data_IF_255220774513
#
_entry.id   IF_255220774513
#
_cell.length_a   1.000
_cell.length_b   1.000
_cell.length_c   1.000
_cell.angle_alpha   90.00
_cell.angle_beta   90.00
_cell.angle_gamma   90.00
#
_symmetry.space_group_name_H-M   'P 1'
#
loop_
_entity.id
_entity.type
_entity.pdbx_description
1 polymer ?
#
# COMPACT_ATOMS: atom_id res chain seq x y z
N UNK A 1 -4.69 23.10 -7.23
CA UNK A 1 -5.71 21.74 -7.35
C UNK A 1 -5.19 20.58 -7.38
N UNK A 2 -3.84 20.49 -8.07
CA UNK A 2 -3.20 19.47 -8.27
C UNK A 2 -2.30 18.76 -6.29
N UNK A 3 -2.23 19.67 -5.86
CA UNK A 3 -1.75 19.81 -4.05
C UNK A 3 -2.88 18.92 -3.66
N UNK A 4 -4.28 19.22 -3.77
CA UNK A 4 -5.12 18.55 -3.06
C UNK A 4 -5.47 17.20 -3.65
N UNK A 5 -4.91 17.21 -5.04
CA UNK A 5 -5.55 15.43 -5.74
C UNK A 5 -4.45 14.50 -5.03
N UNK A 6 -2.45 15.11 -5.19
CA UNK A 6 -2.00 14.48 -4.04
C UNK A 6 -2.21 13.95 -2.51
N UNK A 7 -2.49 15.01 -1.54
CA UNK A 7 -2.85 14.61 -0.61
C UNK A 7 -4.39 14.13 -0.16
N UNK A 8 -4.85 14.33 -1.04
CA UNK A 8 -6.01 13.25 -0.88
C UNK A 8 -6.13 11.94 -1.14
N UNK A 9 -6.15 11.50 -2.68
CA UNK A 9 -6.22 10.21 -3.27
C UNK A 9 -4.98 9.21 -2.74
N UNK A 10 -3.73 9.47 -2.87
CA UNK A 10 -3.33 8.74 -2.20
C UNK A 10 -3.13 7.92 -0.72
N UNK A 11 -3.48 8.67 0.12
CA UNK A 11 -3.93 8.42 1.50
C UNK A 11 -5.42 7.43 1.58
N UNK A 12 -5.97 8.56 0.65
CA UNK A 12 -7.66 7.64 0.33
C UNK A 12 -7.51 6.20 0.20
N UNK A 13 -6.22 5.56 -1.08
CA UNK A 13 -6.44 4.68 -1.17
C UNK A 13 -5.88 4.09 -0.58
N UNK A 14 -4.78 4.54 0.26
CA UNK A 14 -4.35 3.31 1.36
C UNK A 14 -5.08 3.23 2.36
N UNK A 15 -5.91 3.97 2.73
CA UNK A 15 -7.03 3.62 4.03
C UNK A 15 -8.00 2.78 3.49
N UNK A 16 -8.49 2.76 1.91
CA UNK A 16 -9.45 2.19 1.81
C UNK A 16 -9.19 0.79 1.56
N UNK A 17 -8.06 0.53 1.00
CA UNK A 17 -7.30 -0.67 0.45
C UNK A 17 -6.89 -1.78 1.88
N UNK A 18 -6.43 -0.77 2.98
CA UNK A 18 -6.43 -1.13 4.67
C UNK A 18 -7.50 -1.88 5.11
N UNK A 19 -9.21 -1.06 5.01
CA UNK A 19 -10.07 -1.36 5.62
C UNK A 19 -10.44 -2.26 4.52
N UNK A 20 -10.75 -2.16 3.23
CA UNK A 20 -11.18 -3.24 2.50
C UNK A 20 -10.38 -4.50 2.72
N UNK A 21 -9.46 -4.89 2.99
CA UNK A 21 -8.74 -6.05 2.88
C UNK A 21 -9.06 -6.89 4.26
N UNK A 22 -8.96 -5.47 5.00
CA UNK A 22 -9.61 -6.31 6.71
C UNK A 22 -11.13 -6.77 6.66
N UNK A 23 -12.04 -5.86 6.13
CA UNK A 23 -13.32 -6.55 6.07
C UNK A 23 -13.68 -7.58 5.14
N UNK A 24 -12.79 -7.44 3.98
CA UNK A 24 -12.99 -8.54 2.79
C UNK A 24 -11.98 -8.96 2.35
N UNK A 25 -10.80 -9.30 2.67
CA UNK A 25 -9.79 -10.03 2.65
C UNK A 25 -9.74 -9.86 0.65
N UNK A 26 -9.85 -8.70 0.41
CA UNK A 26 -9.37 -8.70 -0.86
C UNK A 26 -9.62 -6.69 -0.96
N UNK A 27 -8.84 -6.69 -2.12
CA UNK A 27 -7.79 -5.30 -2.76
C UNK A 27 -8.43 -5.37 -4.18
N UNK A 28 -9.97 -4.25 -4.31
CA UNK A 28 -10.04 -4.06 -5.19
C UNK A 28 -8.92 -3.47 -6.23
N UNK A 29 -8.67 -3.91 -7.54
CA UNK A 29 -8.37 -3.76 -9.10
C UNK A 29 -8.51 -1.91 -9.39
N UNK A 30 -9.25 -1.36 -8.93
CA UNK A 30 -9.74 0.10 -8.59
C UNK A 30 -8.71 0.81 -8.13
N UNK A 31 -7.77 0.04 -6.93
CA UNK A 31 -7.01 1.20 -6.17
C UNK A 31 -6.02 1.18 -6.42
N UNK A 32 -5.12 0.40 -6.66
CA UNK A 32 -3.98 0.30 -7.97
C UNK A 32 -3.97 1.25 -8.81
N UNK A 33 -5.10 1.16 -9.62
CA UNK A 33 -5.00 1.62 -10.78
C UNK A 33 -5.55 3.13 -11.08
N UNK A 34 -6.13 3.37 -9.88
CA UNK A 34 -6.41 4.92 -9.58
C UNK A 34 -5.27 5.88 -8.96
N UNK A 35 -3.93 4.91 -8.34
CA UNK A 35 -3.06 5.92 -7.93
C UNK A 35 -2.12 5.49 -8.46
N UNK A 36 -1.82 4.75 -9.74
CA UNK A 36 -1.00 4.65 -11.06
C UNK A 36 -1.69 5.97 -12.36
N UNK A 37 -2.72 5.93 -12.35
CA UNK A 37 -3.68 7.01 -13.04
C UNK A 37 -3.21 8.36 -12.83
N UNK A 38 -3.65 8.56 -11.57
CA UNK A 38 -3.02 9.51 -10.98
C UNK A 38 -1.73 10.19 -11.02
N UNK A 39 -0.88 9.32 -11.04
CA UNK A 39 0.33 9.76 -10.75
C UNK A 39 0.99 9.99 -11.99
N UNK A 40 0.59 9.44 -13.20
CA UNK A 40 0.98 9.35 -14.82
C UNK A 40 -0.18 10.81 -15.27
N UNK A 41 -1.16 11.32 -14.49
CA UNK A 41 -1.76 12.60 -14.63
C UNK A 41 -0.85 13.83 -13.72
N UNK A 42 -0.40 13.48 -12.71
CA UNK A 42 -0.15 14.75 -11.91
C UNK A 42 1.24 14.83 -11.91
N UNK A 43 2.27 13.79 -12.63
CA UNK A 43 3.75 13.93 -12.47
C UNK A 43 4.19 14.68 -13.73
N UNK A 44 3.42 14.33 -14.86
CA UNK A 44 4.32 15.88 -15.77
C UNK A 44 3.42 17.25 -15.55
N UNK A 45 2.50 17.40 -14.40
CA UNK A 45 2.10 18.63 -14.80
C UNK A 45 2.61 19.21 -13.04
N UNK A 46 3.65 18.61 -11.97
CA UNK A 46 4.33 18.87 -11.94
C UNK A 46 5.93 19.26 -12.24
N UNK A 47 5.61 19.28 -13.30
CA UNK A 47 7.24 19.39 -14.15
C UNK A 47 8.11 18.73 -13.65
N UNK A 48 8.09 17.27 -13.32
CA UNK A 48 8.99 15.91 -13.14
C UNK A 48 9.73 15.69 -14.70
N UNK A 49 10.88 15.28 -14.73
CA UNK A 49 11.49 15.48 -15.53
C UNK A 49 11.18 13.32 -16.27
N UNK A 50 11.22 13.24 -17.36
CA UNK A 50 10.50 12.45 -18.24
C UNK A 50 11.65 10.81 -17.61
N UNK A 51 13.40 11.49 -17.51
CA UNK A 51 13.66 10.29 -16.98
C UNK A 51 13.54 10.04 -15.64
N UNK A 52 12.75 10.63 -14.99
CA UNK A 52 12.53 10.68 -13.33
C UNK A 52 11.24 10.06 -13.37
N UNK A 53 10.26 9.96 -14.24
CA UNK A 53 9.23 9.84 -13.88
C UNK A 53 9.04 8.57 -14.62
N UNK A 54 10.10 8.21 -15.85
CA UNK A 54 10.45 6.55 -16.27
C UNK A 54 10.97 5.85 -14.74
N UNK A 55 11.92 6.42 -14.45
CA UNK A 55 12.73 5.51 -13.00
C UNK A 55 11.54 5.09 -12.06
N UNK A 56 10.15 6.43 -11.94
CA UNK A 56 9.08 5.66 -11.20
C UNK A 56 8.33 4.70 -11.34
N UNK A 57 7.93 4.34 -13.19
CA UNK A 57 7.44 3.74 -13.39
C UNK A 57 8.21 1.96 -13.36
N UNK A 58 9.51 2.75 -13.84
CA UNK A 58 10.38 0.98 -13.68
C UNK A 58 10.41 0.45 -12.03
N UNK A 59 10.57 1.58 -11.10
CA UNK A 59 10.02 1.20 -9.79
C UNK A 59 9.14 0.24 -9.61
N UNK A 60 7.85 1.00 -9.55
CA UNK A 60 6.61 -0.06 -9.81
C UNK A 60 6.74 -1.36 -10.47
N UNK A 61 7.21 -1.15 -12.01
CA UNK A 61 7.07 -2.58 -12.49
C UNK A 61 8.00 -3.53 -12.16
N UNK A 62 9.18 -3.11 -11.42
CA UNK A 62 10.38 -3.82 -11.13
C UNK A 62 9.18 -4.63 -9.54
N UNK A 63 8.69 -4.03 -8.66
CA UNK A 63 8.18 -4.34 -8.00
C UNK A 63 7.18 -5.43 -8.51
N UNK A 64 6.11 -4.64 -9.18
CA UNK A 64 5.05 -5.91 -9.78
C UNK A 64 5.71 -7.46 -10.21
N UNK A 65 6.98 -7.06 -11.02
CA UNK A 65 7.56 -8.45 -11.44
C UNK A 65 8.14 -9.27 -9.91
N UNK A 66 8.69 -8.88 -8.94
CA UNK A 66 9.11 -9.44 -7.49
C UNK A 66 7.41 -9.81 -6.79
N UNK A 67 6.92 -9.00 -6.46
CA UNK A 67 5.86 -9.74 -5.90
C UNK A 67 4.49 -10.41 -6.95
N UNK A 68 4.97 -10.54 -8.47
CA UNK A 68 3.65 -11.39 -9.20
C UNK A 68 4.87 -12.58 -9.00
N UNK A 69 6.28 -13.02 -8.94
CA UNK A 69 6.78 -13.86 -8.88
C UNK A 69 6.36 -14.53 -7.38
N UNK A 70 6.20 -13.76 -6.52
CA UNK A 70 6.06 -14.06 -5.20
C UNK A 70 4.09 -14.64 -5.06
N UNK A 71 3.93 -14.19 -5.89
CA UNK A 71 2.30 -14.53 -6.17
C UNK A 71 2.32 -15.56 -6.63
N UNK A 72 2.71 -15.68 -7.71
CA UNK A 72 3.13 -17.43 -8.44
C UNK A 72 3.06 -18.70 -8.05
N UNK A 73 4.19 -18.22 -6.96
CA UNK A 73 4.69 -19.56 -5.84
C UNK A 73 3.31 -19.47 -4.86
N UNK A 74 2.49 -18.83 -4.83
CA UNK A 74 1.43 -18.87 -3.82
C UNK A 74 2.32 -18.02 -2.29
N UNK A 75 3.11 -17.57 -2.20
CA UNK A 75 3.48 -16.76 -0.74
C UNK A 75 3.07 -15.10 -0.64
N UNK A 76 2.25 -14.47 -1.43
CA UNK A 76 1.71 -13.58 -1.71
C UNK A 76 0.68 -13.30 -1.89
N UNK A 77 -0.44 -12.51 -1.70
CA UNK A 77 -1.84 -11.98 -2.27
C UNK A 77 -1.30 -11.22 -3.62
N UNK A 78 -2.50 -11.71 -4.78
CA UNK A 78 -2.64 -10.51 -5.78
C UNK A 78 -3.14 -9.40 -5.97
N UNK A 79 -3.51 -8.75 -4.32
CA UNK A 79 -4.14 -7.88 -4.16
C UNK A 79 -2.98 -6.78 -3.76
N UNK A 80 -2.14 -7.30 -2.78
CA UNK A 80 -1.16 -7.48 -1.88
C UNK A 80 0.26 -6.77 -3.35
N UNK A 81 0.20 -7.75 -3.94
CA UNK A 81 1.16 -7.18 -5.11
C UNK A 81 1.16 -5.78 -5.85
N UNK A 82 -0.29 -5.96 -6.42
CA UNK A 82 -0.18 -4.42 -7.48
C UNK A 82 -0.15 -3.53 -5.89
N UNK A 83 -0.40 -3.43 -4.82
CA UNK A 83 -1.28 -2.29 -4.16
C UNK A 83 0.49 -1.66 -4.11
N UNK A 84 1.38 -2.81 -3.49
CA UNK A 84 2.99 -2.72 -3.66
C UNK A 84 3.43 -1.70 -4.92
N UNK A 85 3.32 -2.28 -5.98
CA UNK A 85 3.69 -1.93 -7.34
C UNK A 85 2.97 -0.44 -7.70
N UNK A 86 1.94 -0.05 -7.24
CA UNK A 86 1.01 1.22 -7.27
C UNK A 86 1.73 2.35 -6.23
N UNK A 87 2.22 1.99 -4.96
CA UNK A 87 2.73 2.70 -4.09
C UNK A 87 3.71 2.75 -4.27
N UNK A 88 4.85 1.89 -5.03
CA UNK A 88 5.89 2.09 -5.52
C UNK A 88 6.32 3.02 -6.59
N UNK A 89 5.70 3.10 -7.45
CA UNK A 89 5.26 4.40 -8.33
C UNK A 89 5.23 5.57 -7.99
N UNK A 90 4.82 5.64 -6.94
CA UNK A 90 4.62 7.10 -5.97
C UNK A 90 5.85 7.60 -5.47
N UNK A 91 6.58 6.28 -4.49
CA UNK A 91 7.38 6.41 -4.07
C UNK A 91 8.84 6.46 -4.40
N UNK A 92 9.48 6.30 -5.83
CA UNK A 92 10.35 6.27 -6.80
C UNK A 92 11.19 5.54 -6.84
N UNK A 93 11.99 5.30 -7.16
CA UNK A 93 13.37 4.66 -6.88
C UNK A 93 14.08 5.78 -5.55
N UNK A 94 14.37 5.17 -4.31
CA UNK A 94 15.32 6.06 -3.59
C UNK A 94 14.71 5.50 -2.09
N UNK A 95 15.03 7.11 -1.26
CA UNK A 95 14.86 6.38 0.47
C UNK A 95 13.14 6.09 0.52
N UNK A 96 12.67 6.83 0.22
CA UNK A 96 11.12 6.89 0.01
C UNK A 96 10.02 5.56 0.31
N UNK A 97 10.54 4.80 -0.93
CA UNK A 97 10.49 3.66 -1.34
C UNK A 97 10.87 2.32 -0.31
N UNK A 98 12.21 2.94 0.01
CA UNK A 98 13.11 1.69 0.97
C UNK A 98 11.81 1.97 2.64
N UNK A 99 12.05 3.19 3.02
CA UNK A 99 11.16 3.38 4.18
C UNK A 99 10.09 2.68 3.63
N UNK A 100 9.33 2.96 2.87
CA UNK A 100 7.64 1.84 2.35
C UNK A 100 8.05 0.53 2.71
N UNK A 101 8.70 0.02 2.43
CA UNK A 101 9.25 -1.69 2.05
C UNK A 101 9.52 -1.95 3.27
N UNK A 102 11.19 -1.25 4.37
CA UNK A 102 10.76 -1.55 5.69
C UNK A 102 9.39 -1.54 6.55
N UNK A 103 9.04 -0.13 6.72
CA UNK A 103 7.89 -0.06 7.50
C UNK A 103 6.59 -1.42 7.06
N UNK A 104 6.46 -1.67 6.13
CA UNK A 104 5.27 -2.15 5.73
C UNK A 104 5.50 -4.01 6.27
N UNK A 105 7.13 -4.33 5.83
CA UNK A 105 7.45 -5.68 5.96
C UNK A 105 7.59 -5.66 7.48
N UNK A 106 7.64 -4.37 8.66
CA UNK A 106 7.77 -4.57 10.12
C UNK A 106 6.73 -5.10 10.29
N UNK A 107 5.07 -3.69 9.96
CA UNK A 107 4.01 -4.10 10.48
C UNK A 107 3.46 -4.99 10.07
N UNK A 108 3.60 -5.32 8.91
CA UNK A 108 3.03 -7.31 8.16
C UNK A 108 3.77 -8.30 9.10
N UNK A 109 4.92 -8.14 9.91
CA UNK A 109 5.30 -9.36 10.30
C UNK A 109 4.81 -9.20 12.09
N UNK A 110 4.64 -7.42 12.63
CA UNK A 110 3.87 -7.58 13.50
C UNK A 110 2.34 -8.08 13.40
N UNK A 111 1.65 -7.63 12.43
CA UNK A 111 0.40 -7.84 12.07
C UNK A 111 0.37 -9.68 12.12
N UNK A 112 1.14 -10.14 11.33
CA UNK A 112 1.35 -11.85 11.42
C UNK A 112 1.29 -12.54 12.77
N UNK A 113 2.59 -11.83 14.10
CA UNK A 113 2.66 -12.73 15.03
C UNK A 113 1.29 -12.49 15.80
N UNK A 114 0.63 -10.71 15.54
CA UNK A 114 -0.40 -10.58 16.81
C UNK A 114 -1.78 -11.82 15.69
N UNK A 115 -1.89 -11.79 14.87
CA UNK A 115 -3.00 -12.96 14.62
C UNK A 115 -2.67 -14.51 14.41
N UNK A 116 -1.51 -14.72 14.83
CA UNK A 116 -0.84 -16.25 15.51
C UNK A 116 -1.22 -16.29 16.79
N UNK A 117 -0.87 -15.49 17.69
CA UNK A 117 -1.25 -15.09 19.32
C UNK A 117 -2.59 -15.22 18.94
N UNK A 118 -3.10 -14.65 18.78
CA UNK A 118 -4.53 -14.76 18.77
C UNK A 118 -5.56 -15.87 18.55
N UNK A 119 -4.75 -16.15 16.94
CA UNK A 119 -5.63 -17.54 16.56
C UNK A 119 -5.49 -19.09 17.66
N UNK A 120 -4.14 -19.12 18.14
CA UNK A 120 -3.67 -19.15 19.20
C UNK A 120 -4.26 -19.73 20.70
N UNK A 121 -4.97 -18.04 20.60
CA UNK A 121 -5.77 -18.03 21.81
C UNK A 121 -7.17 -18.55 22.51
N UNK A 122 -7.85 -19.15 23.32
CA UNK A 122 -9.65 -19.38 23.40
C UNK A 122 -10.52 -18.78 22.62
N UNK A 123 -10.04 -16.98 22.92
CA UNK A 123 -10.64 -16.27 22.20
C UNK A 123 -10.99 -16.01 20.69
N UNK A 124 -10.05 -16.95 20.27
CA UNK A 124 -10.70 -17.13 18.58
C UNK A 124 -12.10 -18.17 18.51
N UNK A 125 -12.11 -19.38 19.29
CA UNK A 125 -13.43 -19.67 19.28
C UNK A 125 -14.82 -18.71 19.65
N UNK A 126 -14.93 -17.40 20.62
CA UNK A 126 -15.64 -16.88 20.76
C UNK A 126 -15.66 -15.40 20.21
N UNK A 127 -14.94 -14.97 19.31
CA UNK A 127 -14.82 -14.11 18.29
C UNK A 127 -15.11 -14.47 17.03
N UNK A 128 -14.85 -15.78 16.93
CA UNK A 128 -15.98 -16.37 15.60
C UNK A 128 -17.76 -16.21 15.25
N UNK A 129 -17.74 -15.42 16.33
CA UNK A 129 -19.49 -15.22 16.11
C UNK A 129 -19.08 -14.00 15.57
N UNK A 130 -18.69 -13.40 15.51
CA UNK A 130 -18.28 -11.47 14.85
C UNK A 130 -18.42 -11.16 13.42
N UNK A 131 -19.11 -10.63 13.00
CA UNK A 131 -18.82 -10.78 11.25
C UNK A 131 -17.49 -10.45 10.75
N UNK A 132 -16.72 -9.45 11.42
CA UNK A 132 -15.85 -8.65 11.08
C UNK A 132 -14.54 -9.59 11.60
N UNK A 133 -14.46 -10.43 12.74
CA UNK A 133 -13.27 -10.56 12.91
C UNK A 133 -12.70 -12.39 12.62
N UNK A 134 -14.23 -12.68 12.43
CA UNK A 134 -14.55 -14.31 11.49
C UNK A 134 -13.37 -14.26 10.50
N UNK A 135 -13.16 -13.54 9.76
CA UNK A 135 -11.76 -13.31 9.16
C UNK A 135 -10.44 -13.76 9.64
N UNK A 136 -10.37 -12.83 10.87
CA UNK A 136 -9.26 -13.25 11.19
C UNK A 136 -8.82 -14.55 12.24
N UNK A 137 -10.44 -15.01 12.80
CA UNK A 137 -10.52 -16.11 13.57
C UNK A 137 -10.34 -17.64 12.48
N UNK A 138 -10.72 -17.40 11.23
CA UNK A 138 -10.42 -18.47 10.19
C UNK A 138 -8.96 -19.08 9.93
N UNK A 139 -9.02 -20.41 10.61
CA UNK A 139 -7.41 -20.40 10.73
C UNK A 139 -6.97 -20.73 9.08
N UNK A 140 -7.90 -20.98 8.05
CA UNK A 140 -7.67 -21.07 6.73
C UNK A 140 -7.71 -19.76 5.51
N UNK A 141 -8.19 -18.72 6.19
CA UNK A 141 -8.10 -17.15 6.08
C UNK A 141 -6.59 -17.03 6.11
N UNK A 142 -6.17 -15.81 4.97
CA UNK A 142 -4.65 -15.36 5.12
C UNK A 142 -4.49 -14.03 5.96
N UNK A 143 -4.06 -13.65 6.45
CA UNK A 143 -3.52 -12.22 6.88
C UNK A 143 -4.03 -11.07 6.06
N UNK A 144 -4.63 -10.23 6.56
CA UNK A 144 -4.83 -8.59 5.73
C UNK A 144 -3.43 -7.92 5.40
N UNK A 145 -2.84 -8.39 5.02
CA UNK A 145 -1.46 -7.74 4.16
C UNK A 145 -1.88 -5.96 4.16
N UNK A 146 -2.71 -5.87 3.80
CA UNK A 146 -3.43 -4.27 3.13
C UNK A 146 -3.88 -3.27 4.39
N UNK A 147 -3.49 -3.98 5.71
CA UNK A 147 -3.48 -3.02 7.01
C UNK A 147 -1.79 -2.42 7.10
N UNK A 148 -0.78 -3.62 6.87
CA UNK A 148 0.23 -3.07 6.97
C UNK A 148 0.46 -2.22 5.67
N UNK A 149 0.59 -2.62 4.42
CA UNK A 149 0.92 -1.42 3.15
C UNK A 149 0.26 -1.03 3.63
N UNK A 150 -1.11 -0.53 3.65
CA UNK A 150 -1.62 0.80 3.44
C UNK A 150 -1.03 1.60 4.69
N UNK A 151 -1.01 1.10 6.40
CA UNK A 151 -0.22 2.48 6.90
C UNK A 151 1.14 2.40 6.55
N UNK A 152 1.69 1.81 6.53
CA UNK A 152 3.40 1.49 5.82
C UNK A 152 3.55 2.60 4.56
N UNK A 153 2.64 2.30 3.62
CA UNK A 153 2.32 3.38 2.88
C UNK A 153 1.97 4.55 3.27
N UNK A 154 1.31 5.34 4.03
CA UNK A 154 0.95 6.35 4.56
C UNK A 154 2.12 7.34 5.48
N UNK A 155 2.93 6.52 6.06
CA UNK A 155 3.67 6.62 7.04
C UNK A 155 5.38 7.20 5.90
N UNK A 156 5.61 6.27 4.65
CA UNK A 156 6.43 6.91 3.77
C UNK A 156 5.73 8.11 2.55
N UNK A 157 4.50 7.99 2.79
CA UNK A 157 4.21 9.10 1.90
C UNK A 157 4.52 10.49 2.03
N UNK A 158 4.81 11.05 2.94
CA UNK A 158 4.91 12.54 3.31
C UNK A 158 6.31 13.30 2.48
N UNK A 159 7.42 11.82 2.76
CA UNK A 159 8.83 11.81 2.13
C UNK A 159 8.73 11.44 0.50
N UNK A 160 7.56 11.34 -0.04
CA UNK A 160 7.43 10.69 -1.12
C UNK A 160 7.36 12.49 -2.40
N UNK A 161 8.18 12.30 -3.58
CA UNK A 161 8.67 13.44 -4.10
C UNK A 161 7.43 14.55 -4.95
N UNK A 162 6.40 13.84 -4.83
CA UNK A 162 5.11 14.50 -5.32
C UNK A 162 4.51 15.44 -4.23
N UNK A 163 4.77 14.74 -2.91
CA UNK A 163 4.24 15.13 -1.68
C UNK A 163 5.35 16.09 -0.69
N UNK A 164 6.61 16.19 -1.22
CA UNK A 164 7.55 17.23 -1.06
C UNK A 164 7.67 18.01 -1.99
N UNK A 165 7.60 18.22 -3.58
CA UNK A 165 7.00 19.55 -4.04
C UNK A 165 5.03 19.99 -3.76
N UNK A 166 4.19 19.40 -3.58
CA UNK A 166 3.32 19.78 -3.02
C UNK A 166 3.46 21.04 -1.87
N UNK A 167 3.95 20.16 -0.55
CA UNK A 167 4.42 20.86 -0.08
C UNK A 167 5.24 22.76 0.27
N UNK A 168 6.22 22.12 -0.92
CA UNK A 168 6.88 23.37 -0.84
C UNK A 168 6.44 24.38 -1.63
N UNK A 169 5.67 23.94 -2.57
CA UNK A 169 4.06 25.10 -3.69
C UNK A 169 3.65 25.60 -2.82
N UNK A 170 2.92 25.05 -1.56
CA UNK A 170 1.99 25.71 -0.58
C UNK A 170 2.89 26.80 0.14
N UNK A 171 4.17 26.09 0.43
CA UNK A 171 5.09 26.94 1.22
C UNK A 171 5.50 28.45 0.63
N UNK A 172 5.78 28.43 -0.40
CA UNK A 172 5.69 29.56 -1.08
C UNK A 172 4.36 30.54 -1.87
N UNK A 173 2.93 29.86 -0.86
CA UNK A 173 2.49 31.34 -1.23
C UNK A 173 1.77 32.01 0.05
#
# INVERSE_FOLDING_TARGET
MLEALIFVVFPFCMMFAAISDMLSMTIANRVPLLLLAVFVVVAPLTGMAWSDMGMHIAAGALLLTVTFGLFALGGMGGGDAKLIAATGVWMGFGMPLMEYLLTATILGGVLTLAILVFRSSPLSHVVGRNMLLKNFSEDAKGVPYGIALGLGGLLAYPSSPLVVWAVDRLAAQ
#
